data_IF_814530333737
#
_entry.id   IF_814530333737
#
_cell.length_a   1.000
_cell.length_b   1.000
_cell.length_c   1.000
_cell.angle_alpha   90.00
_cell.angle_beta   90.00
_cell.angle_gamma   90.00
#
_symmetry.space_group_name_H-M   'P 1'
#
loop_
_entity.id
_entity.type
_entity.pdbx_description
1 polymer ?
#
# COMPACT_ATOMS: atom_id res chain seq x y z
N UNK A 1 32.78 31.19 18.57
CA UNK A 1 32.90 29.61 18.29
C UNK A 1 31.62 29.24 17.86
N UNK A 2 31.14 29.19 16.92
CA UNK A 2 29.71 28.77 16.73
C UNK A 2 29.80 27.09 16.67
N UNK A 3 29.23 26.43 17.48
CA UNK A 3 28.81 24.80 18.04
C UNK A 3 27.99 24.73 16.26
N UNK A 4 28.84 23.85 15.75
CA UNK A 4 28.43 23.18 14.42
C UNK A 4 27.57 22.20 14.63
N UNK A 5 25.40 22.42 14.31
CA UNK A 5 24.57 21.67 14.53
C UNK A 5 24.41 20.15 14.07
N UNK A 6 25.20 19.39 13.79
CA UNK A 6 25.88 18.00 12.96
C UNK A 6 25.04 17.23 13.48
N UNK A 7 24.40 17.36 14.83
CA UNK A 7 23.32 16.25 14.80
C UNK A 7 22.14 16.27 13.93
N UNK A 8 21.48 17.43 13.72
CA UNK A 8 20.34 17.62 12.98
C UNK A 8 20.18 16.60 12.01
N UNK A 9 21.14 17.09 11.05
CA UNK A 9 21.16 16.43 9.25
C UNK A 9 20.92 14.71 9.23
N UNK A 10 21.78 14.08 10.15
CA UNK A 10 21.32 12.42 9.86
C UNK A 10 20.11 12.33 10.28
N UNK A 11 19.34 12.47 11.66
CA UNK A 11 18.03 12.00 11.57
C UNK A 11 17.03 13.02 10.98
N UNK A 12 17.13 13.94 10.22
CA UNK A 12 16.43 14.46 9.01
C UNK A 12 16.42 13.48 7.91
N UNK A 13 17.63 13.43 7.06
CA UNK A 13 17.89 12.37 6.73
C UNK A 13 16.80 10.62 6.60
N UNK A 14 17.14 10.13 7.88
CA UNK A 14 16.12 8.70 8.13
C UNK A 14 14.99 9.31 7.94
N UNK A 15 14.83 10.36 8.71
CA UNK A 15 13.16 10.66 8.63
C UNK A 15 12.78 10.65 7.50
N UNK A 16 13.75 11.37 6.26
CA UNK A 16 13.15 12.00 4.93
C UNK A 16 12.88 10.36 4.09
N UNK A 17 14.01 9.17 4.57
CA UNK A 17 14.41 7.61 3.87
C UNK A 17 13.20 6.87 4.22
N UNK A 18 12.77 7.30 5.98
CA UNK A 18 11.50 5.99 5.95
C UNK A 18 10.22 6.41 5.63
N UNK A 19 10.17 8.20 5.39
CA UNK A 19 8.62 9.07 4.36
C UNK A 19 8.56 8.27 3.37
N UNK A 20 9.77 8.57 1.94
CA UNK A 20 9.90 7.74 1.05
C UNK A 20 9.60 6.33 0.77
N UNK A 21 9.73 5.53 1.96
CA UNK A 21 9.34 4.12 2.27
C UNK A 21 8.42 3.65 2.43
N UNK A 22 7.28 4.57 3.26
CA UNK A 22 6.41 4.92 3.55
C UNK A 22 5.22 5.11 2.74
N UNK A 23 5.65 5.93 1.77
CA UNK A 23 5.23 6.71 0.36
C UNK A 23 5.39 5.33 -0.41
N UNK A 24 6.47 4.28 -0.73
CA UNK A 24 6.06 3.62 -1.62
C UNK A 24 4.98 2.07 -1.48
N UNK A 25 5.41 1.76 0.08
CA UNK A 25 4.72 0.99 0.84
C UNK A 25 2.85 1.53 0.33
N UNK A 26 2.76 2.81 1.08
CA UNK A 26 1.03 3.03 1.13
C UNK A 26 0.70 2.74 -0.63
N UNK A 27 1.87 3.26 -1.15
CA UNK A 27 1.20 3.20 -2.83
C UNK A 27 0.83 1.55 -3.51
N UNK A 28 1.80 0.83 -2.97
CA UNK A 28 1.69 -0.83 -3.31
C UNK A 28 0.28 -1.26 -3.18
N UNK A 29 0.01 -0.67 -1.40
CA UNK A 29 -1.13 -0.87 -0.75
C UNK A 29 -2.25 -0.13 -1.90
N UNK A 30 -2.56 1.15 -1.79
CA UNK A 30 -2.91 1.34 -3.02
C UNK A 30 -3.16 0.72 -4.58
N UNK A 31 -2.59 -0.03 -5.02
CA UNK A 31 -2.64 -1.00 -6.37
C UNK A 31 -3.57 -2.44 -5.71
N UNK A 32 -2.77 -2.73 -4.88
CA UNK A 32 -3.87 -4.10 -4.04
C UNK A 32 -5.08 -3.55 -4.38
N UNK A 33 -5.61 -2.62 -3.26
CA UNK A 33 -7.01 -1.70 -3.31
C UNK A 33 -7.49 -1.48 -4.46
N UNK A 34 -7.31 -0.88 -5.28
CA UNK A 34 -7.50 -0.64 -6.43
C UNK A 34 -7.97 -2.24 -7.44
N UNK A 35 -7.52 -3.32 -7.28
CA UNK A 35 -7.27 -4.53 -7.91
C UNK A 35 -8.81 -5.05 -7.43
N UNK A 36 -9.27 -5.29 -6.05
CA UNK A 36 -10.16 -5.48 -5.44
C UNK A 36 -11.09 -4.80 -5.65
N UNK A 37 -11.49 -3.26 -6.29
CA UNK A 37 -11.99 -2.80 -6.51
C UNK A 37 -12.52 -2.55 -8.02
N UNK A 38 -11.93 -3.07 -9.04
CA UNK A 38 -11.93 -3.09 -10.53
C UNK A 38 -12.87 -4.76 -10.09
N UNK A 39 -12.71 -5.92 -9.48
CA UNK A 39 -13.20 -6.87 -9.20
C UNK A 39 -14.24 -6.70 -8.69
N UNK A 40 -14.85 -6.23 -7.42
CA UNK A 40 -15.87 -5.93 -7.23
C UNK A 40 -17.34 -4.85 -8.40
N UNK A 41 -16.14 -4.37 -9.51
CA UNK A 41 -16.85 -3.68 -10.62
C UNK A 41 -17.57 -4.59 -11.27
N UNK A 42 -16.51 -5.64 -11.77
CA UNK A 42 -16.57 -7.11 -12.75
C UNK A 42 -17.86 -7.97 -12.19
N UNK A 43 -18.01 -7.86 -11.03
CA UNK A 43 -18.95 -8.61 -10.45
C UNK A 43 -20.22 -8.47 -9.45
N UNK A 44 -20.31 -6.54 -10.31
CA UNK A 44 -21.45 -5.58 -9.72
C UNK A 44 -22.58 -6.33 -11.28
N UNK A 45 -23.68 -6.09 -10.29
CA UNK A 45 -25.03 -6.92 -11.38
C UNK A 45 -25.39 -5.74 -12.28
N UNK A 46 -24.88 -4.77 -12.12
CA UNK A 46 -25.50 -3.73 -12.96
C UNK A 46 -24.40 -3.50 -14.48
N UNK A 47 -23.05 -4.36 -14.56
CA UNK A 47 -22.25 -4.67 -15.72
C UNK A 47 -22.81 -5.97 -15.77
N UNK A 48 -23.20 -6.30 -15.06
CA UNK A 48 -23.80 -7.81 -16.03
C UNK A 48 -25.23 -7.77 -16.90
N UNK A 49 -26.10 -6.74 -16.76
CA UNK A 49 -26.84 -6.07 -17.33
C UNK A 49 -26.75 -5.85 -18.55
N UNK A 50 -25.58 -4.79 -18.69
CA UNK A 50 -25.60 -4.09 -19.92
C UNK A 50 -24.83 -4.58 -20.93
N UNK A 51 -23.45 -5.79 -20.99
CA UNK A 51 -23.05 -6.16 -21.79
C UNK A 51 -22.15 -7.62 -22.28
N UNK A 52 -23.15 -8.59 -21.91
CA UNK A 52 -22.67 -10.23 -21.84
C UNK A 52 -22.82 -11.27 -22.51
N UNK A 53 -23.49 -11.11 -23.64
CA UNK A 53 -23.21 -12.07 -24.81
C UNK A 53 -21.78 -12.47 -25.16
N UNK A 54 -20.45 -11.60 -24.55
CA UNK A 54 -19.25 -12.08 -24.87
C UNK A 54 -18.16 -12.59 -23.68
N UNK A 55 -18.65 -12.54 -22.22
CA UNK A 55 -18.12 -12.71 -20.69
C UNK A 55 -18.64 -13.31 -20.42
N UNK A 56 -18.58 -14.47 -20.01
CA UNK A 56 -19.79 -15.45 -19.20
C UNK A 56 -18.36 -15.90 -18.39
N UNK A 57 -18.48 -16.00 -17.02
CA UNK A 57 -17.45 -16.30 -16.14
C UNK A 57 -17.91 -16.99 -14.86
N UNK A 58 -17.67 -18.50 -14.97
CA UNK A 58 -18.41 -19.10 -13.73
C UNK A 58 -17.24 -18.48 -12.23
N UNK A 59 -18.17 -18.55 -10.97
CA UNK A 59 -17.09 -17.95 -9.91
C UNK A 59 -15.61 -19.37 -9.83
N UNK A 60 -15.80 -20.81 -10.03
CA UNK A 60 -14.65 -21.55 -10.41
C UNK A 60 -13.24 -20.33 -10.94
N UNK A 61 -13.85 -19.47 -12.17
CA UNK A 61 -12.79 -18.98 -13.13
C UNK A 61 -11.60 -17.78 -12.49
N UNK A 62 -12.82 -17.33 -11.34
CA UNK A 62 -11.98 -15.93 -10.80
C UNK A 62 -11.40 -16.67 -9.06
N UNK A 63 -11.29 -17.81 -9.07
CA UNK A 63 -11.11 -18.47 -7.70
C UNK A 63 -9.42 -17.96 -7.54
N UNK A 64 -8.79 -18.19 -8.86
CA UNK A 64 -7.43 -17.96 -8.31
C UNK A 64 -6.88 -16.50 -8.43
N UNK A 65 -7.86 -15.64 -9.02
CA UNK A 65 -7.76 -14.10 -8.74
C UNK A 65 -8.16 -13.46 -7.83
N UNK A 66 -9.09 -14.02 -6.97
CA UNK A 66 -9.49 -13.48 -5.91
C UNK A 66 -8.46 -14.17 -4.83
N UNK A 67 -7.61 -15.29 -4.37
CA UNK A 67 -6.78 -15.89 -3.95
C UNK A 67 -5.48 -14.49 -3.71
N UNK A 68 -4.90 -14.70 -5.46
CA UNK A 68 -4.26 -13.54 -5.40
C UNK A 68 -3.82 -12.49 -5.03
N UNK A 69 -5.08 -11.77 -5.00
CA UNK A 69 -5.43 -10.20 -4.73
C UNK A 69 -5.93 -10.58 -3.23
N UNK A 70 -6.61 -11.32 -2.23
CA UNK A 70 -6.43 -11.09 -1.40
C UNK A 70 -4.97 -11.61 -0.51
N UNK A 71 -3.98 -12.85 -1.32
CA UNK A 71 -2.86 -12.64 -0.70
C UNK A 71 -1.66 -11.62 -0.65
N UNK A 72 -1.85 -10.46 -1.63
CA UNK A 72 -1.28 -9.59 -2.02
C UNK A 72 -1.93 -7.88 -1.28
N UNK A 73 -3.00 -7.87 -0.85
CA UNK A 73 -3.63 -7.70 -0.10
C UNK A 73 -3.01 -7.19 1.31
N UNK A 74 -2.91 -8.52 2.17
CA UNK A 74 -2.53 -9.13 3.29
C UNK A 74 -0.56 -8.66 3.31
N UNK A 75 0.04 -8.92 2.26
CA UNK A 75 1.00 -8.88 1.51
C UNK A 75 1.60 -7.48 1.93
N UNK A 76 1.03 -6.46 1.32
CA UNK A 76 1.11 -5.02 1.50
C UNK A 76 0.80 -4.60 2.71
N UNK A 77 0.15 -4.92 3.31
CA UNK A 77 -0.17 -4.35 5.04
C UNK A 77 0.42 -4.03 5.85
N UNK A 78 1.66 -5.18 6.13
CA UNK A 78 2.78 -5.72 7.11
C UNK A 78 3.87 -3.93 7.01
N UNK A 79 3.99 -4.10 5.47
CA UNK A 79 5.37 -3.00 4.97
C UNK A 79 4.62 -1.16 5.25
N UNK A 80 3.23 -1.29 5.66
CA UNK A 80 3.20 -0.37 5.85
C UNK A 80 3.13 0.63 6.97
N UNK A 81 2.86 -0.85 7.98
CA UNK A 81 2.64 -0.48 9.74
C UNK A 81 4.14 -0.42 9.89
N UNK A 82 5.04 -1.12 9.02
CA UNK A 82 6.29 -1.21 9.41
C UNK A 82 7.68 -0.28 9.31
N UNK A 83 7.11 0.95 8.20
CA UNK A 83 7.47 1.90 7.72
C UNK A 83 6.47 3.41 8.77
N UNK A 84 5.28 3.01 8.82
CA UNK A 84 4.91 3.98 10.34
C UNK A 84 5.72 3.58 11.52
N UNK A 85 5.65 2.98 11.93
CA UNK A 85 6.38 2.77 13.19
C UNK A 85 8.14 3.02 13.09
N UNK A 86 8.62 2.92 11.70
CA UNK A 86 10.34 3.14 11.77
C UNK A 86 10.14 4.74 11.41
N UNK A 87 9.33 5.62 10.98
CA UNK A 87 8.86 7.02 10.82
C UNK A 87 9.29 7.38 12.14
N UNK A 88 7.87 6.97 12.88
CA UNK A 88 7.82 7.40 13.88
C UNK A 88 8.44 7.18 15.21
N UNK A 89 9.75 6.53 15.01
CA UNK A 89 11.06 6.68 15.76
C UNK A 89 11.95 7.25 15.10
N UNK A 90 12.12 7.65 14.10
CA UNK A 90 13.20 8.41 13.90
C UNK A 90 12.43 10.11 13.71
N UNK A 91 10.96 10.16 13.90
CA UNK A 91 10.79 11.45 14.30
C UNK A 91 11.04 12.12 15.80
N UNK A 92 10.65 10.79 16.98
CA UNK A 92 11.16 11.01 18.36
C UNK A 92 12.30 11.08 18.61
N UNK A 93 13.38 10.56 17.80
CA UNK A 93 15.36 10.82 17.95
C UNK A 93 15.20 12.36 17.34
N UNK A 94 13.87 13.45 16.92
CA UNK A 94 14.60 14.26 16.88
C UNK A 94 14.35 15.27 17.49
N UNK A 95 13.48 14.72 18.48
CA UNK A 95 12.62 15.83 19.94
C UNK A 95 13.21 15.79 21.23
N UNK A 96 14.44 14.63 21.22
CA UNK A 96 15.61 14.73 22.30
C UNK A 96 17.05 15.21 21.65
#
# INVERSE_FOLDING_TARGET
>A
MTKSNRASAPSLHKASSHALQLDDDFCNLKQALRAVACLEGLLSPVHRAAHYEEFSFEPGDLRALVALINAELVRCTEPVDSSIRSLRKALKHKVH
#
